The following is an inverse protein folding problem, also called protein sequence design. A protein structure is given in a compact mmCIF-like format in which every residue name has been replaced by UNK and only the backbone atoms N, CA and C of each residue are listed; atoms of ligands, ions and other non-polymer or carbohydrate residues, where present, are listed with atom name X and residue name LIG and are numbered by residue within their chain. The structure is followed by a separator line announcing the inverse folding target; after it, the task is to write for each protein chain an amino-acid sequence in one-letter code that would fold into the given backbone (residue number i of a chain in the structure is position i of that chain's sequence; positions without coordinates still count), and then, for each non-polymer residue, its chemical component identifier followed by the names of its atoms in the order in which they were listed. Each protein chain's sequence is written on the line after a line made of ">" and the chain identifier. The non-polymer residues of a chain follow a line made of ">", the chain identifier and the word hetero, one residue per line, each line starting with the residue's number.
data_IF_039716546513
#
_entry.id   IF_039716546513
#
_cell.length_a   1.000
_cell.length_b   1.000
_cell.length_c   1.000
_cell.angle_alpha   90.00
_cell.angle_beta   90.00
_cell.angle_gamma   90.00
#
_symmetry.space_group_name_H-M   'P 1'
#
loop_
_entity.id
_entity.type
_entity.pdbx_description
1 polymer ?
#
# COMPACT_ATOMS: atom_id res chain seq x y z
N UNK A 1 -13.34 8.66 8.48
CA UNK A 1 -12.54 9.14 10.27
C UNK A 1 -12.61 10.46 10.41
N UNK A 2 -12.48 11.76 9.43
CA UNK A 2 -12.95 12.85 9.56
C UNK A 2 -14.28 13.37 9.88
N UNK A 3 -15.60 12.58 9.40
CA UNK A 3 -16.40 12.91 9.78
C UNK A 3 -16.86 12.24 11.33
N UNK A 4 -16.59 11.03 11.60
CA UNK A 4 -16.65 10.91 13.04
C UNK A 4 -15.72 11.63 13.96
N UNK A 5 -14.78 12.42 13.77
CA UNK A 5 -14.10 13.01 14.48
C UNK A 5 -14.92 13.90 14.74
N UNK A 6 -15.41 14.83 14.12
CA UNK A 6 -16.09 15.85 13.67
C UNK A 6 -17.36 15.90 14.38
N UNK A 7 -18.37 14.25 14.58
CA UNK A 7 -19.55 14.18 15.16
C UNK A 7 -19.52 13.77 16.60
N UNK A 8 -17.81 13.11 17.43
CA UNK A 8 -17.45 12.94 18.58
C UNK A 8 -17.36 14.20 18.72
N UNK A 9 -16.70 15.04 18.34
CA UNK A 9 -15.95 16.70 18.90
C UNK A 9 -17.55 17.64 19.04
N UNK A 10 -18.28 17.33 18.09
CA UNK A 10 -19.87 17.75 18.06
C UNK A 10 -20.51 17.33 19.86
N UNK A 11 -20.40 16.30 19.77
CA UNK A 11 -21.05 15.71 21.25
C UNK A 11 -20.69 15.86 22.46
N UNK A 12 -19.57 16.62 22.37
CA UNK A 12 -18.92 16.85 22.90
C UNK A 12 -18.52 18.38 23.69
N UNK A 13 -19.35 18.98 22.92
CA UNK A 13 -19.84 20.90 22.68
C UNK A 13 -18.58 21.15 21.87
N UNK A 14 -17.81 21.06 21.29
CA UNK A 14 -16.46 21.87 20.56
C UNK A 14 -17.07 22.58 19.53
N UNK A 15 -16.69 23.33 18.93
CA UNK A 15 -17.25 24.45 18.04
C UNK A 15 -16.83 24.05 16.65
N UNK A 16 -17.72 24.16 15.65
CA UNK A 16 -17.09 23.72 14.25
C UNK A 16 -15.93 24.22 13.89
N UNK A 17 -15.70 25.65 13.91
CA UNK A 17 -14.28 26.42 13.60
C UNK A 17 -13.15 25.38 14.37
N UNK A 18 -13.49 25.23 15.63
CA UNK A 18 -12.24 24.39 16.12
C UNK A 18 -11.36 23.34 15.82
N UNK A 19 -13.05 22.71 15.68
CA UNK A 19 -12.62 21.33 15.10
C UNK A 19 -12.07 21.24 13.39
N UNK A 20 -12.83 22.07 12.92
CA UNK A 20 -12.31 22.67 11.22
C UNK A 20 -10.49 22.80 11.46
N UNK A 21 -10.24 23.53 11.72
CA UNK A 21 -8.77 23.90 12.40
C UNK A 21 -7.92 22.49 12.61
N UNK A 22 -8.39 22.12 13.91
CA UNK A 22 -7.95 20.50 14.32
C UNK A 22 -7.72 20.08 13.05
N UNK A 23 -8.98 19.22 12.01
CA UNK A 23 -8.55 18.43 11.26
C UNK A 23 -7.87 18.92 9.99
N UNK A 24 -8.25 20.73 10.12
CA UNK A 24 -7.07 21.20 8.82
C UNK A 24 -5.23 20.95 9.48
N UNK A 25 -5.15 20.99 10.90
CA UNK A 25 -3.72 20.61 11.29
C UNK A 25 -3.02 19.40 10.91
N UNK A 26 -4.15 18.24 11.21
CA UNK A 26 -4.15 16.53 11.13
C UNK A 26 -3.14 16.25 10.29
N UNK A 27 -1.46 15.96 10.37
CA UNK A 27 -1.06 15.50 8.94
C UNK A 27 -0.69 14.30 8.54
N UNK A 28 -1.88 13.23 9.23
CA UNK A 28 -1.90 11.79 8.67
C UNK A 28 -1.66 10.87 9.88
N UNK A 29 -1.39 9.73 9.93
CA UNK A 29 -1.25 8.41 10.49
C UNK A 29 -0.27 7.73 10.11
N UNK A 30 1.12 7.69 10.43
CA UNK A 30 1.94 6.46 10.30
C UNK A 30 1.47 5.33 9.86
N UNK A 31 2.08 4.87 8.09
CA UNK A 31 1.46 3.60 7.42
C UNK A 31 -0.28 3.43 7.14
N UNK A 32 -0.79 4.85 7.19
CA UNK A 32 -2.15 5.52 6.53
C UNK A 32 -2.06 6.29 5.05
N UNK A 33 -1.38 4.95 3.97
CA UNK A 33 -1.43 6.10 2.67
C UNK A 33 -0.64 7.46 3.22
N UNK A 34 0.62 6.99 4.12
CA UNK A 34 1.87 7.94 4.38
C UNK A 34 2.28 8.20 2.85
N UNK A 35 2.54 9.49 2.87
CA UNK A 35 3.94 9.97 1.71
C UNK A 35 5.30 10.14 2.40
N UNK A 36 6.24 8.81 2.04
CA UNK A 36 7.55 8.39 2.44
C UNK A 36 8.47 9.17 1.54
N UNK A 37 8.38 9.31 0.72
CA UNK A 37 9.08 10.43 0.11
C UNK A 37 9.07 10.73 -1.20
N UNK A 38 9.87 11.48 -2.06
CA UNK A 38 9.51 11.49 -3.44
C UNK A 38 10.89 11.56 -4.44
N UNK A 39 11.09 11.02 -5.61
CA UNK A 39 12.37 11.33 -6.72
C UNK A 39 11.70 11.69 -7.88
N UNK A 40 11.91 13.15 -8.42
CA UNK A 40 11.45 13.73 -9.58
C UNK A 40 10.14 13.63 -9.15
N UNK A 41 9.14 13.10 -10.56
CA UNK A 41 7.56 13.70 -10.12
C UNK A 41 7.39 12.29 -9.43
N UNK A 42 8.08 11.20 -9.30
CA UNK A 42 7.42 9.53 -8.46
C UNK A 42 7.49 9.76 -7.66
N UNK A 43 6.55 9.31 -6.78
CA UNK A 43 6.04 9.29 -5.07
C UNK A 43 6.26 7.98 -4.64
N UNK A 44 6.58 7.74 -3.29
CA UNK A 44 5.99 6.53 -2.52
C UNK A 44 5.57 6.74 -1.42
N UNK A 45 4.35 6.24 -1.34
CA UNK A 45 3.27 6.06 0.00
C UNK A 45 3.48 4.66 0.34
N UNK A 46 3.13 4.47 1.92
CA UNK A 46 3.41 3.16 2.47
C UNK A 46 1.40 2.93 3.49
N UNK A 47 1.05 1.89 3.22
CA UNK A 47 -0.39 1.60 3.78
C UNK A 47 -0.16 0.43 4.53
N UNK A 48 -1.03 0.49 5.69
CA UNK A 48 -1.16 -0.83 6.43
C UNK A 48 -1.95 -1.67 6.15
N UNK A 49 -3.09 -1.57 4.96
CA UNK A 49 -3.59 -2.27 4.58
C UNK A 49 -3.67 -4.03 3.95
N UNK A 50 -4.39 -4.44 4.85
CA UNK A 50 -4.14 -5.70 4.59
C UNK A 50 -5.16 -6.48 4.67
N UNK A 51 -6.15 -6.25 4.45
CA UNK A 51 -7.97 -7.00 4.47
C UNK A 51 -8.33 -6.55 3.06
N UNK A 52 -8.64 -7.06 2.19
CA UNK A 52 -9.16 -6.73 0.84
C UNK A 52 -9.56 -5.49 0.62
N UNK A 53 -11.15 -5.41 1.74
CA UNK A 53 -12.01 -4.13 2.00
C UNK A 53 -10.70 -2.70 1.99
N UNK A 54 -9.89 -2.80 2.67
CA UNK A 54 -9.00 -1.79 2.89
C UNK A 54 -7.59 -1.80 1.84
N UNK A 55 -7.47 -2.70 1.15
CA UNK A 55 -6.66 -2.74 0.07
C UNK A 55 -7.41 -1.86 -1.31
N UNK A 56 -8.42 -2.28 -1.47
CA UNK A 56 -9.29 -1.62 -2.08
C UNK A 56 -9.96 -0.07 -1.86
N UNK A 57 -9.79 0.23 -0.63
CA UNK A 57 -10.00 1.62 -0.40
C UNK A 57 -8.79 2.11 -0.04
N UNK A 58 -8.12 1.96 0.14
CA UNK A 58 -6.40 2.60 -0.49
C UNK A 58 -6.17 2.69 -1.82
N UNK A 59 -6.28 1.63 -2.94
CA UNK A 59 -5.93 2.05 -4.10
C UNK A 59 -6.91 2.81 -4.64
N UNK A 60 -8.46 2.90 -4.23
CA UNK A 60 -8.77 4.28 -4.98
C UNK A 60 -8.67 5.51 -4.66
N UNK A 61 -8.11 5.73 -2.96
CA UNK A 61 -7.52 6.85 -2.43
C UNK A 61 -5.70 7.41 -3.73
N UNK A 62 -5.27 6.16 -3.89
CA UNK A 62 -3.94 5.59 -4.82
C UNK A 62 -4.69 6.40 -6.33
N UNK A 63 -5.46 5.73 -6.75
CA UNK A 63 -5.82 6.65 -7.93
C UNK A 63 -6.34 7.99 -8.01
N UNK A 64 -6.75 8.58 -6.75
CA UNK A 64 -7.46 9.96 -6.98
C UNK A 64 -5.96 10.96 -6.88
N UNK A 65 -4.84 10.44 -5.95
CA UNK A 65 -3.49 11.39 -5.82
C UNK A 65 -2.10 10.91 -6.87
N UNK A 66 -2.27 9.67 -7.77
CA UNK A 66 -2.01 9.66 -9.26
C UNK A 66 -2.58 10.84 -10.26
N UNK A 67 -3.44 10.89 -10.21
CA UNK A 67 -4.37 11.53 -11.28
C UNK A 67 -4.36 10.80 -12.54
N UNK A 68 -3.83 11.22 -13.51
CA UNK A 68 -3.33 10.44 -14.69
C UNK A 68 -2.09 9.53 -14.28
N UNK A 69 -1.08 9.66 -13.64
CA UNK A 69 -0.17 8.88 -13.04
C UNK A 69 -0.11 7.29 -12.94
N UNK A 70 0.62 6.43 -13.35
CA UNK A 70 0.54 5.01 -12.77
C UNK A 70 0.47 4.62 -11.41
N UNK A 71 -0.27 3.52 -10.94
CA UNK A 71 -0.26 3.26 -9.48
C UNK A 71 0.49 1.77 -9.97
N UNK A 72 1.52 1.70 -9.02
CA UNK A 72 2.19 0.71 -8.19
C UNK A 72 1.97 0.11 -7.60
N UNK A 73 1.65 -1.00 -7.08
CA UNK A 73 1.59 -1.54 -5.70
C UNK A 73 2.60 -2.59 -5.42
N UNK A 74 3.32 -2.86 -4.12
CA UNK A 74 4.03 -3.67 -3.95
C UNK A 74 3.36 -4.11 -2.75
N UNK A 75 3.18 -5.48 -2.49
CA UNK A 75 1.76 -6.24 -1.59
C UNK A 75 2.31 -7.75 -0.93
N UNK A 76 2.94 -7.33 0.41
CA UNK A 76 2.70 -8.41 1.49
C UNK A 76 1.66 -8.66 2.13
N UNK A 77 1.34 -9.84 2.10
CA UNK A 77 0.10 -10.57 2.25
C UNK A 77 0.77 -11.20 3.96
N UNK A 78 -0.56 -10.53 4.74
CA UNK A 78 -0.32 -11.04 6.49
C UNK A 78 -0.73 -12.05 6.42
N UNK A 79 0.01 -13.26 7.30
CA UNK A 79 -0.96 -14.50 7.84
C UNK A 79 -1.24 -15.44 6.52
N UNK A 80 -0.97 -16.64 6.44
CA UNK A 80 -1.42 -17.72 5.96
C UNK A 80 -2.66 -17.95 6.02
N UNK A 81 -3.20 -18.13 7.13
CA UNK A 81 -4.90 -18.55 7.12
C UNK A 81 -5.74 -17.27 6.44
N UNK A 82 -5.02 -15.73 7.09
CA UNK A 82 -6.04 -14.54 5.33
C UNK A 82 -5.86 -14.62 4.61
N UNK A 83 -4.55 -15.55 3.75
CA UNK A 83 -4.31 -15.24 2.20
C UNK A 83 -4.52 -16.87 1.76
N UNK A 84 -5.04 -17.75 2.12
CA UNK A 84 -5.73 -18.80 2.28
C UNK A 84 -7.43 -18.46 1.77
N UNK A 85 -7.98 -17.39 2.73
CA UNK A 85 -9.10 -17.31 2.76
C UNK A 85 -9.74 -16.38 1.44
N UNK A 86 -9.03 -15.31 1.42
CA UNK A 86 -9.34 -13.89 0.74
C UNK A 86 -7.85 -13.76 -0.63
N UNK A 87 -7.57 -14.75 -1.36
CA UNK A 87 -6.83 -14.74 -2.27
C UNK A 87 -7.67 -14.32 -3.54
N UNK A 88 -8.54 -14.28 -3.77
CA UNK A 88 -9.31 -14.02 -4.16
C UNK A 88 -9.76 -12.72 -4.60
N UNK A 89 -10.03 -12.70 -3.38
CA UNK A 89 -10.66 -10.94 -3.46
C UNK A 89 -9.70 -10.26 -3.24
N UNK A 90 -8.04 -10.37 -2.52
CA UNK A 90 -6.79 -9.61 -3.16
C UNK A 90 -6.82 -9.40 -4.37
N UNK A 91 -6.92 -10.83 -4.97
CA UNK A 91 -6.45 -10.18 -6.54
C UNK A 91 -7.70 -8.96 -7.13
N UNK A 92 -9.09 -9.20 -6.87
CA UNK A 92 -9.52 -8.26 -7.20
C UNK A 92 -9.86 -6.94 -7.02
N UNK A 93 -9.14 -7.09 -5.40
CA UNK A 93 -8.70 -5.54 -5.12
C UNK A 93 -7.66 -4.51 -5.49
N UNK A 94 -6.70 -5.93 -6.22
CA UNK A 94 -5.51 -5.20 -6.26
C UNK A 94 -5.48 -5.12 -7.83
N UNK A 95 -6.49 -5.28 -8.50
CA UNK A 95 -6.17 -4.75 -9.85
C UNK A 95 -7.30 -3.91 -10.38
N UNK A 96 -6.84 -2.85 -8.88
CA UNK A 96 -7.49 -1.57 -9.16
C UNK A 96 -5.93 -0.91 -9.85
N UNK A 97 -4.80 -1.37 -9.45
CA UNK A 97 -3.51 -0.82 -9.66
C UNK A 97 -2.82 -1.43 -10.86
N UNK A 98 -2.17 -0.65 -11.76
CA UNK A 98 -1.41 -0.94 -13.15
C UNK A 98 -0.79 -1.84 -12.93
N UNK A 99 0.31 -1.91 -11.91
CA UNK A 99 1.37 -2.96 -11.91
C UNK A 99 0.99 -3.60 -9.99
N UNK A 100 1.38 -4.62 -9.84
CA UNK A 100 0.98 -5.68 -9.00
C UNK A 100 2.01 -6.27 -8.70
N UNK A 101 3.17 -6.06 -7.42
CA UNK A 101 4.13 -6.76 -7.16
C UNK A 101 3.82 -7.55 -6.18
N UNK A 102 3.76 -8.84 -5.73
CA UNK A 102 3.66 -9.46 -4.75
C UNK A 102 4.74 -10.29 -3.71
N UNK A 103 4.98 -10.14 -2.45
CA UNK A 103 6.37 -10.77 -1.57
C UNK A 103 5.64 -12.03 -1.17
N UNK A 104 6.57 -13.06 -0.62
CA UNK A 104 5.85 -13.95 0.21
C UNK A 104 5.01 -13.36 1.52
N UNK A 105 4.59 -14.35 1.62
CA UNK A 105 2.99 -14.41 2.88
C UNK A 105 3.94 -14.04 4.29
N UNK A 106 3.93 -13.02 5.13
CA UNK A 106 4.20 -12.01 6.34
C UNK A 106 3.61 -13.55 7.38
N UNK A 107 4.46 -14.28 7.92
CA UNK A 107 3.90 -15.62 8.34
C UNK A 107 3.57 -14.67 10.19
N UNK A 108 3.78 -14.00 10.75
CA UNK A 108 3.48 -13.35 12.07
C UNK A 108 3.91 -14.09 13.33
N UNK A 109 2.89 -15.09 13.70
CA UNK A 109 2.99 -16.51 14.51
C UNK A 109 2.14 -17.31 14.24
N UNK A 110 1.74 -17.23 12.46
CA UNK A 110 1.30 -18.89 11.96
C UNK A 110 2.49 -19.41 11.33
N UNK A 111 2.44 -20.86 11.52
CA UNK A 111 3.22 -21.71 10.94
C UNK A 111 2.77 -21.97 9.39
N UNK A 112 3.76 -22.04 8.43
CA UNK A 112 3.23 -22.35 6.97
C UNK A 112 2.53 -23.13 6.75
N UNK A 113 1.41 -23.06 5.70
CA UNK A 113 0.60 -23.92 5.68
C UNK A 113 0.69 -24.65 4.49
N UNK A 114 0.63 -25.79 4.07
CA UNK A 114 1.12 -26.90 2.69
C UNK A 114 -0.25 -26.06 1.46
N UNK A 115 0.84 -25.87 1.00
CA UNK A 115 -0.08 -25.43 -0.45
C UNK A 115 -0.85 -23.78 -0.36
N UNK A 116 -0.30 -23.31 0.63
CA UNK A 116 -1.17 -21.97 1.08
C UNK A 116 0.78 -21.09 0.95
N UNK A 117 0.44 -20.19 -0.39
CA UNK A 117 1.67 -18.75 -0.68
C UNK A 117 0.93 -17.76 -1.71
N UNK A 118 1.75 -17.04 -1.43
CA UNK A 118 1.25 -15.64 -2.31
C UNK A 118 0.93 -15.88 -3.77
N UNK A 119 1.39 -16.93 -4.16
CA UNK A 119 1.00 -17.30 -5.81
C UNK A 119 -0.43 -17.87 -6.21
N UNK A 120 -1.37 -18.10 -4.38
CA UNK A 120 -2.78 -18.05 -4.85
C UNK A 120 -3.02 -16.52 -5.24
N UNK A 121 -2.79 -15.54 -4.90
CA UNK A 121 -2.78 -14.12 -4.93
C UNK A 121 -2.50 -13.76 -6.43
N UNK A 122 -1.58 -14.30 -6.91
CA UNK A 122 -0.92 -13.64 -8.32
C UNK A 122 -1.49 -14.84 -9.83
N UNK A 123 -1.99 -16.18 -9.14
CA UNK A 123 -2.49 -16.71 -10.22
C UNK A 123 -3.98 -16.41 -10.26
N UNK A 124 -4.43 -15.72 -9.48
CA UNK A 124 -5.95 -15.18 -9.84
C UNK A 124 -5.92 -13.76 -10.74
N UNK A 125 -4.45 -12.92 -10.28
CA UNK A 125 -4.56 -11.70 -11.05
C UNK A 125 -3.25 -12.03 -12.09
N UNK A 126 -3.60 -11.95 -13.42
CA UNK A 126 -3.12 -12.17 -14.47
C UNK A 126 -2.46 -10.99 -14.92
N UNK A 127 -1.36 -11.13 -14.75
CA UNK A 127 0.10 -10.00 -15.05
C UNK A 127 0.67 -9.29 -13.52
N UNK A 128 0.17 -10.43 -12.36
CA UNK A 128 0.93 -9.52 -11.38
C UNK A 128 2.07 -10.59 -11.29
N UNK A 129 3.26 -10.28 -10.36
CA UNK A 129 4.40 -10.41 -10.06
C UNK A 129 4.83 -10.57 -8.80
N UNK A 130 4.79 -12.26 -8.56
CA UNK A 130 5.10 -13.06 -7.66
C UNK A 130 6.95 -12.88 -7.42
N UNK A 131 7.28 -12.18 -6.33
CA UNK A 131 8.63 -11.67 -6.25
C UNK A 131 9.08 -12.03 -5.12
N UNK A 132 9.26 -13.19 -3.46
CA UNK A 132 9.41 -13.77 -2.65
C UNK A 132 10.12 -13.14 -1.43
N UNK A 133 11.28 -12.11 -2.08
CA UNK A 133 12.35 -11.15 -1.47
C UNK A 133 11.31 -9.80 -1.67
N UNK A 134 11.29 -9.38 -0.32
CA UNK A 134 10.14 -8.12 -0.13
C UNK A 134 11.06 -7.04 -0.40
N UNK A 135 12.58 -6.58 -0.45
CA UNK A 135 13.72 -6.06 -0.86
C UNK A 135 13.95 -5.60 -2.80
N UNK A 136 13.54 -7.07 -2.91
CA UNK A 136 13.75 -7.68 -4.66
C UNK A 136 12.56 -6.58 -4.59
N UNK A 137 10.91 -7.00 -4.52
CA UNK A 137 9.79 -6.66 -4.96
C UNK A 137 9.65 -5.06 -4.84
N UNK A 138 10.53 -4.54 -3.66
CA UNK A 138 10.40 -2.97 -3.35
C UNK A 138 11.31 -2.86 -4.83
N UNK A 139 12.38 -3.61 -5.37
CA UNK A 139 13.21 -2.56 -6.00
C UNK A 139 12.48 -2.99 -7.83
N UNK A 140 11.87 -3.91 -7.91
CA UNK A 140 10.81 -4.81 -9.27
C UNK A 140 10.17 -3.24 -9.33
N UNK A 141 8.86 -3.57 -8.09
CA UNK A 141 8.06 -2.13 -8.26
C UNK A 141 8.74 -0.58 -8.75
N UNK A 142 9.48 -0.67 -7.99
CA UNK A 142 10.34 0.58 -8.37
C UNK A 142 10.53 1.24 -10.00
N UNK A 143 10.66 -0.16 -10.36
CA UNK A 143 11.50 0.10 -11.66
C UNK A 143 9.88 -0.22 -12.98
N UNK A 144 8.50 -0.51 -12.38
CA UNK A 144 7.79 -0.34 -13.13
C UNK A 144 6.74 0.85 -12.67
N UNK A 145 7.58 1.93 -12.39
CA UNK A 145 7.05 3.55 -11.69
C UNK A 145 7.29 4.24 -13.18
N UNK A 146 6.34 4.75 -13.86
CA UNK A 146 6.94 6.20 -14.90
C UNK A 146 6.67 6.94 -14.06
N UNK A 147 7.29 8.15 -15.05
CA UNK A 147 7.19 9.85 -14.66
C UNK A 147 5.68 9.94 -14.00
N UNK A 148 5.64 10.56 -12.69
CA UNK A 148 4.25 10.80 -12.20
C UNK A 148 3.85 9.81 -11.97
N UNK A 149 3.77 9.19 -11.94
CA UNK A 149 3.59 7.60 -11.26
C UNK A 149 4.03 7.71 -9.80
N UNK A 150 2.80 6.74 -9.49
CA UNK A 150 2.89 6.33 -7.53
C UNK A 150 3.82 5.36 -7.72
N UNK A 151 4.49 4.95 -6.11
CA UNK A 151 4.36 3.32 -5.50
C UNK A 151 3.40 3.62 -4.04
N UNK A 152 3.31 2.37 -4.20
CA UNK A 152 2.58 2.16 -2.59
C UNK A 152 3.30 0.55 -1.69
N UNK A 153 4.01 0.74 -1.08
CA UNK A 153 4.00 -0.15 -0.19
C UNK A 153 3.00 -0.64 0.89
N UNK A 154 2.43 -1.64 0.77
CA UNK A 154 1.29 -2.22 1.37
C UNK A 154 1.41 -3.70 2.50
N UNK A 155 0.75 -4.03 3.17
CA UNK A 155 0.77 -4.40 4.50
C UNK A 155 0.95 -4.24 5.77
N UNK A 156 0.80 -5.32 6.22
CA UNK A 156 1.04 -5.22 7.91
C UNK A 156 1.98 -5.83 8.85
N UNK A 157 3.09 -6.47 7.86
CA UNK A 157 4.01 -6.94 8.12
C UNK A 157 5.39 -5.83 7.79
N UNK A 158 6.33 -6.44 7.50
CA UNK A 158 7.64 -5.73 7.31
C UNK A 158 8.08 -4.48 6.17
N UNK A 159 7.24 -4.86 5.32
CA UNK A 159 6.98 -4.25 4.27
C UNK A 159 7.20 -3.04 3.74
N UNK A 160 7.25 -1.99 5.35
CA UNK A 160 7.25 -1.12 5.25
C UNK A 160 8.47 -0.18 5.80
N UNK A 161 9.66 -1.22 5.75
CA UNK A 161 11.08 -0.82 5.88
C UNK A 161 11.59 -1.13 4.39
N UNK A 162 11.30 -1.76 3.17
CA UNK A 162 11.61 -1.44 2.05
C UNK A 162 11.00 0.08 1.40
N UNK A 163 10.92 0.55 1.94
CA UNK A 163 11.10 2.33 1.21
C UNK A 163 12.11 3.10 0.66
N UNK A 164 13.33 3.00 1.77
CA UNK A 164 14.18 3.24 1.68
C UNK A 164 14.74 2.46 0.42
N UNK A 165 15.24 1.36 0.12
CA UNK A 165 15.21 0.35 -1.28
C UNK A 165 14.64 1.25 -2.38
N UNK A 166 13.43 1.63 -2.63
CA UNK A 166 12.62 2.48 -3.67
C UNK A 166 13.06 3.98 -3.87
N UNK A 167 13.33 4.90 -2.98
CA UNK A 167 13.88 5.74 -2.64
C UNK A 167 15.52 5.85 -3.58
N UNK A 168 16.09 4.73 -3.09
CA UNK A 168 17.08 4.70 -3.67
C UNK A 168 17.73 4.27 -5.16
N UNK A 169 16.65 3.06 -5.41
CA UNK A 169 16.64 3.03 -6.65
C UNK A 169 16.37 4.02 -7.26
N UNK A 170 15.62 4.59 -7.37
CA UNK A 170 15.07 6.19 -8.09
C UNK A 170 16.34 6.90 -7.94
N UNK A 171 16.19 7.56 -7.44
CA UNK A 171 17.82 8.71 -7.18
C UNK A 171 19.45 7.75 -7.79
N UNK A 172 19.36 6.27 -8.10
CA UNK A 172 20.50 6.08 -8.38
C UNK A 172 20.36 5.61 -10.48
N UNK A 173 18.94 5.53 -10.57
CA UNK A 173 18.22 5.64 -12.26
C UNK A 173 18.50 7.27 -12.74
N UNK A 174 18.27 8.46 -11.83
CA UNK A 174 18.01 9.56 -12.03
C UNK A 174 19.22 10.26 -12.64
N UNK A 175 20.33 9.90 -12.06
CA UNK A 175 21.92 9.61 -11.63
C UNK A 175 22.12 9.30 -13.11
N UNK A 176 22.02 8.73 -14.34
CA UNK A 176 22.40 8.48 -15.47
C UNK A 176 22.48 9.16 -16.67
#
# INVERSE_FOLDING_TARGET
>A
NATAALLAGAALGVGLPEMAAGLASFTGTARRFEERGRVGSRRLFDDYAHHPTEVAAALRQARVVAGAGGVTVVFQPHLYSRTRIFAGRFAEALAAADHVVVTDVYAAREDPEPGVDSTLITSALPGSLHVPDMHEAARTGAGLVDEGGILITMGAGSITSCGADVLEFWRRGDAQ
#
